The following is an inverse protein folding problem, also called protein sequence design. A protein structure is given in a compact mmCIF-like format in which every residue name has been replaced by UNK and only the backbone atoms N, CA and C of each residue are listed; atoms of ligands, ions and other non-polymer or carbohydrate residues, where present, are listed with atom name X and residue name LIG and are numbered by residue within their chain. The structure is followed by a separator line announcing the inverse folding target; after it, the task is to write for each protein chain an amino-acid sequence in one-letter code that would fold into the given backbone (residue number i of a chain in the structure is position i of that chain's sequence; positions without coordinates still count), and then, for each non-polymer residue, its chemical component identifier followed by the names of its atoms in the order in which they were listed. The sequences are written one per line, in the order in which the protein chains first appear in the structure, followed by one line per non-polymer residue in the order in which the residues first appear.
data_IF_044563585735
#
_entry.id   IF_044563585735
#
_cell.length_a   1.000
_cell.length_b   1.000
_cell.length_c   1.000
_cell.angle_alpha   90.00
_cell.angle_beta   90.00
_cell.angle_gamma   90.00
#
_symmetry.space_group_name_H-M   'P 1'
#
loop_
_entity.id
_entity.type
_entity.pdbx_description
1 polymer ?
#
# COMPACT_ATOMS: atom_id res chain seq x y z
N UNK A 1 -1.50 29.56 -20.37
CA UNK A 1 -0.74 28.92 -20.21
C UNK A 1 -1.10 27.60 -20.02
N UNK A 2 -0.53 26.42 -21.20
CA UNK A 2 -0.70 25.09 -20.67
C UNK A 2 0.21 25.24 -19.53
N UNK A 3 -0.04 24.52 -18.32
CA UNK A 3 0.84 23.94 -17.64
C UNK A 3 1.44 22.83 -17.95
N UNK A 4 3.13 23.00 -18.16
CA UNK A 4 3.33 20.96 -18.35
C UNK A 4 3.42 20.49 -16.98
N UNK A 5 3.21 19.37 -16.86
CA UNK A 5 4.01 18.76 -15.94
C UNK A 5 5.46 18.60 -15.60
N UNK A 6 6.18 19.11 -16.53
CA UNK A 6 7.88 19.02 -16.68
C UNK A 6 8.26 20.91 -15.86
N UNK A 7 7.52 21.59 -16.10
CA UNK A 7 8.04 22.97 -15.15
C UNK A 7 7.94 23.06 -13.99
N UNK A 8 7.25 22.22 -12.96
CA UNK A 8 7.56 22.19 -11.33
C UNK A 8 8.23 21.13 -10.92
N UNK A 9 8.79 20.44 -11.58
CA UNK A 9 9.72 19.11 -11.45
C UNK A 9 11.27 19.94 -11.05
N UNK A 10 11.39 20.72 -11.47
CA UNK A 10 13.00 21.04 -10.53
C UNK A 10 12.28 22.35 -9.46
N UNK A 11 12.39 21.44 -8.91
CA UNK A 11 12.37 21.69 -7.43
C UNK A 11 13.21 22.89 -6.87
N UNK A 12 12.72 24.08 -7.36
CA UNK A 12 13.78 25.32 -6.94
C UNK A 12 13.65 25.28 -5.37
N UNK A 13 14.85 26.04 -4.70
CA UNK A 13 14.81 26.27 -3.86
C UNK A 13 13.61 26.16 -2.82
N UNK A 14 12.54 24.90 -2.00
CA UNK A 14 11.25 25.75 -1.36
C UNK A 14 10.35 24.49 -1.96
N UNK A 15 10.38 23.50 -2.66
CA UNK A 15 9.52 22.57 -3.24
C UNK A 15 9.10 21.89 -2.34
N UNK A 16 10.24 20.80 -1.43
CA UNK A 16 9.66 19.82 -0.41
C UNK A 16 9.24 20.95 0.38
N UNK A 17 10.25 21.60 1.17
CA UNK A 17 9.17 22.55 1.93
C UNK A 17 7.82 23.03 1.24
N UNK A 18 7.34 23.27 0.39
CA UNK A 18 6.03 23.49 0.42
C UNK A 18 5.28 22.44 0.19
N UNK A 19 5.71 21.28 -0.64
CA UNK A 19 4.85 20.01 -0.55
C UNK A 19 4.68 19.07 0.83
N UNK A 20 5.95 19.11 1.66
CA UNK A 20 5.73 18.63 3.26
C UNK A 20 4.99 19.88 4.36
N UNK A 21 5.15 21.30 3.82
CA UNK A 21 3.46 22.05 4.19
C UNK A 21 2.32 21.70 4.23
N UNK A 22 2.29 21.83 2.67
CA UNK A 22 0.75 20.94 1.97
C UNK A 22 0.25 20.27 2.87
N UNK A 23 1.16 18.73 2.48
CA UNK A 23 0.64 17.37 3.39
C UNK A 23 0.61 17.62 5.10
N UNK A 24 1.15 17.98 5.85
CA UNK A 24 1.16 18.26 7.08
C UNK A 24 -0.36 19.03 7.62
N UNK A 25 -0.78 20.06 6.22
CA UNK A 25 -2.18 20.33 6.72
C UNK A 25 -3.53 19.72 6.50
N UNK A 26 -3.30 18.50 5.94
CA UNK A 26 -3.72 17.36 5.66
C UNK A 26 -3.83 15.74 6.47
N UNK A 27 -2.76 15.64 7.02
CA UNK A 27 -2.62 15.33 8.17
C UNK A 27 -0.80 15.32 8.35
N UNK A 28 -1.12 15.31 9.95
CA UNK A 28 0.87 15.67 10.76
C UNK A 28 1.65 14.69 10.32
N UNK A 29 1.12 13.16 10.43
CA UNK A 29 2.31 12.01 9.89
C UNK A 29 2.57 12.10 8.34
N UNK A 30 1.84 12.75 7.23
CA UNK A 30 2.18 12.95 6.10
C UNK A 30 3.44 13.51 5.75
N UNK A 31 3.62 15.26 6.59
CA UNK A 31 5.09 15.48 6.59
C UNK A 31 6.10 14.78 7.21
N UNK A 32 6.00 14.18 8.11
CA UNK A 32 6.98 13.21 8.70
C UNK A 32 7.76 12.08 7.59
N UNK A 33 6.52 11.14 7.07
CA UNK A 33 6.66 10.15 6.26
C UNK A 33 7.15 11.02 4.76
N UNK A 34 6.59 11.85 4.24
CA UNK A 34 7.51 12.39 3.01
C UNK A 34 8.73 13.15 3.16
N UNK A 35 9.47 13.78 4.74
CA UNK A 35 10.46 14.39 5.27
C UNK A 35 11.69 12.82 4.47
N UNK A 36 11.08 12.03 4.78
CA UNK A 36 12.51 10.32 4.27
C UNK A 36 12.60 10.20 3.12
N UNK A 37 11.77 10.70 2.10
CA UNK A 37 11.54 10.59 0.66
C UNK A 37 12.98 10.85 0.03
N UNK A 38 13.83 10.39 -0.58
CA UNK A 38 15.58 10.54 -0.96
C UNK A 38 15.16 11.77 -1.85
N UNK A 39 14.67 12.27 -3.15
CA UNK A 39 14.99 13.51 -3.71
C UNK A 39 13.58 13.58 -4.61
N UNK A 40 13.99 14.88 -4.87
CA UNK A 40 12.41 15.77 -4.96
C UNK A 40 11.49 14.91 -6.28
N UNK A 41 12.24 14.43 -7.28
CA UNK A 41 11.85 13.70 -8.08
C UNK A 41 10.74 12.32 -8.16
N UNK A 42 11.25 11.64 -6.82
CA UNK A 42 10.37 10.50 -6.33
C UNK A 42 9.43 11.15 -5.73
N UNK A 43 9.83 12.14 -4.93
CA UNK A 43 8.81 13.03 -4.18
C UNK A 43 7.50 13.45 -4.28
N UNK A 44 7.50 14.01 -6.02
CA UNK A 44 6.96 14.50 -6.90
C UNK A 44 6.01 14.18 -7.52
N UNK A 45 6.09 12.31 -7.31
CA UNK A 45 5.40 11.31 -7.73
C UNK A 45 4.16 11.28 -7.05
N UNK A 46 4.57 11.17 -5.65
CA UNK A 46 3.80 10.90 -4.18
C UNK A 46 2.66 12.03 -4.39
N UNK A 47 1.36 11.60 -4.70
CA UNK A 47 0.16 12.15 -4.03
C UNK A 47 -0.59 11.69 -3.29
N UNK A 48 -1.47 12.76 -2.48
CA UNK A 48 -2.89 12.38 -1.63
C UNK A 48 -3.89 11.35 -2.19
N UNK A 49 -3.95 9.94 -1.55
CA UNK A 49 -5.14 9.26 -2.26
C UNK A 49 -6.69 9.75 -1.78
N UNK A 50 -6.73 10.72 -0.57
CA UNK A 50 -7.79 11.06 -0.21
C UNK A 50 -7.92 10.66 1.10
N UNK A 51 -7.47 9.54 1.66
CA UNK A 51 -7.70 9.45 2.87
C UNK A 51 -6.01 9.28 3.61
N UNK A 52 -6.45 9.58 4.93
CA UNK A 52 -5.51 9.40 6.17
C UNK A 52 -4.31 7.87 5.53
N UNK A 53 -2.83 8.03 6.88
CA UNK A 53 -2.97 6.73 7.24
C UNK A 53 -3.61 5.81 7.87
N UNK A 54 -4.12 4.70 7.67
CA UNK A 54 -5.22 3.97 8.21
C UNK A 54 -6.58 4.18 8.62
N UNK A 55 -6.81 5.38 7.34
CA UNK A 55 -8.14 5.82 7.44
C UNK A 55 -9.31 4.71 6.13
N UNK A 56 -8.65 3.50 5.58
CA UNK A 56 -9.18 2.59 5.06
C UNK A 56 -8.30 1.39 6.23
N UNK A 57 -9.06 0.88 6.92
CA UNK A 57 -8.67 -0.13 7.96
C UNK A 57 -8.03 -1.63 6.84
N UNK A 58 -7.04 -2.26 7.40
CA UNK A 58 -7.02 -3.13 6.77
C UNK A 58 -7.54 -4.37 6.93
N UNK A 59 -7.93 -6.01 6.79
CA UNK A 59 -7.66 -6.87 7.45
C UNK A 59 -6.69 -7.62 8.01
N UNK A 60 -6.43 -8.19 8.94
CA UNK A 60 -5.70 -9.00 9.89
C UNK A 60 -5.75 -9.99 10.47
N UNK A 61 -5.32 -11.37 9.87
CA UNK A 61 -5.68 -12.43 9.64
C UNK A 61 -7.26 -13.01 9.68
N UNK A 62 -7.38 -12.51 8.62
CA UNK A 62 -9.06 -12.52 8.04
C UNK A 62 -9.48 -14.07 8.31
N UNK A 63 -10.95 -14.18 8.70
CA UNK A 63 -11.21 -15.44 8.84
C UNK A 63 -11.62 -15.62 6.89
N UNK A 64 -11.36 -17.77 7.47
CA UNK A 64 -11.38 -18.01 6.29
C UNK A 64 -12.63 -19.15 6.24
N UNK A 65 -13.21 -19.23 5.08
CA UNK A 65 -14.00 -20.04 4.55
C UNK A 65 -14.40 -20.95 3.58
N UNK A 66 -13.75 -22.06 3.71
CA UNK A 66 -14.13 -23.16 2.90
C UNK A 66 -14.88 -22.88 1.52
N UNK A 67 -14.37 -23.22 0.21
CA UNK A 67 -15.48 -22.59 -1.23
C UNK A 67 -16.94 -23.27 -0.85
N UNK A 68 -16.82 -24.52 -0.69
CA UNK A 68 -18.42 -24.98 -0.69
C UNK A 68 -19.12 -24.32 0.42
N UNK A 69 -18.79 -23.44 1.31
CA UNK A 69 -19.66 -22.70 2.23
C UNK A 69 -19.77 -21.26 2.15
N UNK A 70 -19.38 -20.92 0.98
CA UNK A 70 -19.02 -19.38 0.79
C UNK A 70 -20.31 -19.19 -0.18
N UNK A 71 -21.54 -19.52 0.02
CA UNK A 71 -22.70 -19.38 -0.76
C UNK A 71 -23.26 -17.86 -0.89
N UNK A 72 -22.36 -17.10 -0.06
CA UNK A 72 -22.65 -15.71 -0.05
C UNK A 72 -22.17 -14.78 -1.49
N UNK A 73 -21.25 -16.12 -2.12
CA UNK A 73 -20.50 -15.53 -3.27
C UNK A 73 -21.74 -15.30 -4.35
N UNK A 74 -21.57 -14.89 -5.44
CA UNK A 74 -21.97 -15.08 -6.69
C UNK A 74 -21.02 -15.65 -7.97
N UNK A 75 -21.30 -16.73 -8.91
CA UNK A 75 -20.82 -17.27 -9.85
C UNK A 75 -19.81 -16.21 -10.71
N UNK A 76 -19.83 -15.14 -10.83
CA UNK A 76 -19.27 -14.25 -11.78
C UNK A 76 -18.67 -13.07 -10.79
N UNK A 77 -17.96 -12.93 -9.72
CA UNK A 77 -17.61 -12.36 -8.64
C UNK A 77 -15.85 -12.69 -8.97
N UNK A 78 -15.24 -11.19 -8.76
CA UNK A 78 -13.86 -11.02 -9.10
C UNK A 78 -13.71 -11.74 -7.45
N UNK A 79 -11.95 -12.63 -8.31
CA UNK A 79 -11.42 -12.75 -6.61
C UNK A 79 -10.10 -12.20 -6.93
N UNK A 80 -9.25 -12.44 -6.64
CA UNK A 80 -7.64 -12.07 -6.21
C UNK A 80 -7.66 -13.79 -6.04
N UNK A 81 -6.74 -14.52 -6.54
CA UNK A 81 -6.40 -16.19 -5.75
C UNK A 81 -4.90 -16.25 -5.77
N UNK A 82 -4.21 -16.45 -4.67
CA UNK A 82 -3.23 -16.93 -4.50
C UNK A 82 -2.87 -18.42 -4.24
N UNK A 83 -2.13 -18.69 -4.56
CA UNK A 83 -1.27 -20.47 -3.93
C UNK A 83 0.32 -20.04 -3.59
N UNK A 84 0.31 -20.76 -2.10
CA UNK A 84 1.52 -20.58 -1.87
C UNK A 84 1.75 -21.92 -1.18
N UNK A 85 3.09 -22.48 -1.36
CA UNK A 85 3.00 -24.05 -0.68
C UNK A 85 2.25 -24.98 -1.03
N UNK A 86 1.49 -24.82 -2.16
CA UNK A 86 0.29 -25.90 -2.40
C UNK A 86 -1.21 -25.59 -1.95
N UNK A 87 -0.99 -24.27 -1.00
CA UNK A 87 -2.48 -23.83 0.00
C UNK A 87 -2.91 -22.60 -1.05
N UNK A 88 -4.45 -22.90 -2.05
CA UNK A 88 -5.08 -22.23 -2.24
C UNK A 88 -5.63 -21.50 -1.56
N UNK A 89 -5.69 -19.69 -1.65
CA UNK A 89 -6.61 -19.02 -1.24
C UNK A 89 -7.06 -17.79 -2.18
N UNK A 90 -8.68 -17.61 -2.11
CA UNK A 90 -9.04 -16.77 -2.64
C UNK A 90 -9.76 -15.67 -1.73
N UNK A 91 -9.34 -14.13 -2.31
CA UNK A 91 -9.74 -12.58 -1.57
C UNK A 91 -10.61 -12.34 -2.77
N UNK A 92 -12.61 -11.91 -2.31
CA UNK A 92 -12.89 -11.45 -3.10
C UNK A 92 -12.55 -9.48 -3.44
N UNK A 93 -12.42 -9.48 -4.64
CA UNK A 93 -12.40 -7.64 -4.67
C UNK A 93 -13.77 -7.01 -4.34
N UNK A 94 -14.86 -7.53 -4.14
CA UNK A 94 -15.52 -6.91 -3.09
C UNK A 94 -15.14 -6.62 -1.63
N UNK A 95 -14.59 -7.31 -1.33
CA UNK A 95 -14.46 -7.22 0.11
C UNK A 95 -12.67 -6.37 0.33
N UNK A 96 -11.75 -6.74 -0.33
CA UNK A 96 -10.61 -5.76 -0.94
C UNK A 96 -10.94 -4.47 -1.61
N UNK A 97 -12.46 -4.13 -1.62
CA UNK A 97 -12.79 -3.17 -2.17
C UNK A 97 -12.78 -2.07 -1.32
N UNK A 98 -12.68 -2.46 0.06
CA UNK A 98 -13.33 -1.92 1.10
C UNK A 98 -12.02 -2.03 2.37
N UNK A 99 -11.26 -2.74 2.35
CA UNK A 99 -10.29 -3.15 3.26
C UNK A 99 -8.66 -2.42 2.56
N UNK A 100 -8.60 -2.77 0.98
CA UNK A 100 -7.51 -2.87 0.50
C UNK A 100 -6.32 -3.45 0.57
N UNK A 101 -5.71 -4.05 1.95
CA UNK A 101 -5.35 -5.21 2.31
C UNK A 101 -5.42 -6.18 2.93
N UNK A 102 -5.16 -6.94 2.84
CA UNK A 102 -5.11 -8.11 4.32
C UNK A 102 -3.92 -9.07 4.13
N UNK A 103 -3.19 -8.72 5.97
CA UNK A 103 -2.16 -9.05 6.18
C UNK A 103 -2.36 -10.74 6.98
N UNK A 104 -2.04 -11.96 6.44
CA UNK A 104 -2.44 -12.98 6.69
C UNK A 104 -1.54 -13.82 6.74
N UNK A 105 -1.72 -15.06 6.62
CA UNK A 105 -1.10 -16.28 6.78
C UNK A 105 -1.00 -17.21 5.75
N UNK A 106 -0.84 -17.44 4.49
CA UNK A 106 -0.88 -18.79 4.01
C UNK A 106 -0.07 -20.09 3.77
N UNK A 107 -0.25 -21.03 4.35
CA UNK A 107 0.98 -22.46 4.55
C UNK A 107 2.09 -21.85 5.77
N UNK A 108 1.49 -21.46 6.62
CA UNK A 108 2.50 -20.62 7.39
C UNK A 108 3.50 -19.03 7.16
N UNK A 109 3.14 -19.29 5.95
CA UNK A 109 4.48 -18.35 5.50
C UNK A 109 3.49 -16.61 5.56
N UNK A 110 3.56 -15.84 6.33
CA UNK A 110 3.28 -14.33 6.46
C UNK A 110 3.28 -13.58 4.94
N UNK A 111 1.89 -13.11 4.82
CA UNK A 111 1.70 -12.58 3.54
C UNK A 111 0.89 -11.90 2.92
N UNK A 112 0.93 -10.17 2.38
CA UNK A 112 -0.18 -9.28 2.18
C UNK A 112 -0.73 -9.67 1.10
N UNK A 113 -1.80 -9.63 1.03
CA UNK A 113 -2.69 -9.51 -0.57
C UNK A 113 -3.19 -7.94 -0.33
N UNK A 114 -2.74 -7.32 -1.13
CA UNK A 114 -2.55 -6.10 -1.45
C UNK A 114 -3.15 -5.11 -2.88
N UNK A 115 -4.72 -4.41 -2.95
CA UNK A 115 -5.40 -4.35 -3.58
C UNK A 115 -5.28 -2.64 -3.97
N UNK A 116 -5.32 -2.10 -5.11
CA UNK A 116 -5.62 -0.85 -5.05
C UNK A 116 -6.86 -0.65 -6.14
N UNK A 117 -7.72 0.19 -5.41
CA UNK A 117 -9.01 0.22 -5.89
C UNK A 117 -8.97 1.17 -6.89
N UNK A 118 -8.33 2.11 -6.61
CA UNK A 118 -8.36 3.02 -8.58
C UNK A 118 -7.80 2.27 -9.55
N UNK A 119 -6.50 1.75 -9.54
CA UNK A 119 -6.00 0.86 -10.27
C UNK A 119 -5.98 -0.26 -10.84
N UNK A 120 -6.98 -0.81 -9.90
CA UNK A 120 -7.47 -2.06 -10.20
C UNK A 120 -6.19 -3.13 -10.13
N UNK A 121 -5.33 -3.37 -9.61
CA UNK A 121 -4.27 -3.96 -9.53
C UNK A 121 -4.16 -4.40 -7.98
N UNK A 122 -4.00 -6.54 -8.23
CA UNK A 122 -3.73 -7.06 -6.94
C UNK A 122 -2.22 -7.18 -7.21
N UNK A 123 -1.96 -7.51 -5.85
CA UNK A 123 -0.51 -8.52 -5.58
C UNK A 123 -0.47 -8.66 -4.37
N UNK A 124 0.70 -10.39 -4.09
CA UNK A 124 0.50 -10.91 -3.44
C UNK A 124 2.06 -10.99 -2.51
N UNK A 125 2.44 -10.40 -1.53
CA UNK A 125 3.84 -9.99 -1.07
C UNK A 125 4.45 -11.13 0.18
N UNK A 126 5.69 -11.49 0.20
CA UNK A 126 5.70 -12.29 1.64
C UNK A 126 5.96 -11.03 2.32
N UNK A 127 5.56 -10.99 3.66
CA UNK A 127 5.93 -9.94 4.55
C UNK A 127 7.37 -10.02 5.75
N UNK A 128 8.04 -10.78 5.23
CA UNK A 128 8.80 -11.14 5.76
C UNK A 128 10.72 -10.38 5.05
N UNK A 129 11.13 -9.62 5.85
CA UNK A 129 12.12 -9.19 5.39
C UNK A 129 13.17 -9.09 6.77
N UNK A 130 14.59 -8.81 5.91
CA UNK A 130 15.87 -9.19 7.56
C UNK A 130 16.22 -7.59 7.51
N UNK A 131 16.15 -7.30 8.65
CA UNK A 131 16.74 -5.88 9.13
C UNK A 131 18.13 -6.41 10.12
N UNK A 132 18.94 -6.00 9.80
CA UNK A 132 20.21 -6.37 10.52
C UNK A 132 20.68 -7.83 10.68
N UNK A 133 20.28 -8.76 9.87
CA UNK A 133 20.05 -10.22 10.42
C UNK A 133 19.07 -10.88 10.94
N UNK A 134 18.57 -9.86 11.60
CA UNK A 134 16.55 -10.49 12.51
C UNK A 134 15.71 -10.37 10.96
N UNK A 135 14.88 -11.90 11.16
CA UNK A 135 13.94 -11.71 10.64
C UNK A 135 12.92 -10.96 11.02
N UNK A 136 12.36 -9.90 10.25
CA UNK A 136 11.39 -9.11 10.75
C UNK A 136 9.78 -9.32 9.96
N UNK A 137 8.78 -10.00 10.40
CA UNK A 137 7.24 -9.57 9.94
C UNK A 137 6.37 -8.12 9.87
N UNK A 138 6.39 -7.94 8.62
CA UNK A 138 5.88 -6.15 8.21
C UNK A 138 4.47 -6.91 8.78
N UNK A 139 3.27 -5.75 9.10
CA UNK A 139 2.11 -5.39 9.07
C UNK A 139 1.61 -4.11 8.62
N UNK A 140 1.62 -4.68 7.25
CA UNK A 140 1.04 -3.39 5.82
C UNK A 140 -0.31 -3.03 6.27
N UNK A 141 -0.34 -1.44 6.36
CA UNK A 141 -1.68 -0.64 6.16
C UNK A 141 -1.52 0.51 4.53
N UNK A 142 -2.95 0.94 5.04
CA UNK A 142 -3.09 2.37 4.01
C UNK A 142 -2.73 3.41 4.42
N UNK A 143 -1.41 3.99 3.61
CA UNK A 143 -0.85 5.26 3.84
C UNK A 143 -1.35 6.28 3.72
N UNK A 144 -1.99 6.02 2.66
CA UNK A 144 -3.29 7.37 2.28
C UNK A 144 -2.32 8.55 0.97
N UNK A 145 -1.34 7.46 0.66
CA UNK A 145 -0.60 8.08 -0.38
C UNK A 145 -0.66 7.10 -2.08
N UNK A 146 -0.72 8.07 -2.93
CA UNK A 146 0.22 7.16 -4.42
C UNK A 146 1.11 7.55 -4.88
N UNK A 147 2.16 6.69 -5.54
CA UNK A 147 2.82 6.95 -6.56
C UNK A 147 2.34 6.50 -7.93
N UNK A 148 2.67 7.66 -8.35
CA UNK A 148 1.53 7.39 -10.27
C UNK A 148 0.88 6.93 -10.00
N UNK A 149 0.07 7.63 -9.32
CA UNK A 149 -1.67 7.01 -9.67
C UNK A 149 -1.33 5.76 -9.00
N UNK A 150 -0.40 4.84 -8.71
CA UNK A 150 -0.75 3.53 -7.61
C UNK A 150 -0.68 3.96 -6.49
N UNK A 151 -1.24 2.66 -5.66
CA UNK A 151 -1.46 2.64 -3.42
C UNK A 151 0.40 2.72 -3.51
N UNK A 152 0.21 3.39 -2.12
CA UNK A 152 1.65 3.21 -1.41
C UNK A 152 1.25 2.71 0.14
N UNK A 153 1.67 1.62 0.48
CA UNK A 153 1.33 1.04 1.70
C UNK A 153 2.52 1.54 2.94
N UNK A 154 2.57 1.76 3.99
CA UNK A 154 3.21 1.92 4.70
C UNK A 154 3.61 0.55 5.67
N UNK A 155 4.30 0.17 6.22
CA UNK A 155 4.31 -0.75 7.36
C UNK A 155 4.56 -0.25 9.04
N UNK A 156 4.14 -0.61 10.20
CA UNK A 156 4.10 -0.41 11.16
C UNK A 156 5.29 -0.27 11.98
N UNK A 157 6.13 -1.62 11.98
CA UNK A 157 7.26 -1.83 12.36
C UNK A 157 8.77 -1.04 11.96
N UNK A 158 8.47 -0.36 11.02
CA UNK A 158 9.63 0.68 10.40
C UNK A 158 9.18 1.79 10.12
N UNK A 159 7.75 2.22 9.81
CA UNK A 159 7.31 3.18 9.12
C UNK A 159 7.63 3.43 7.57
N UNK A 160 8.13 2.31 6.90
CA UNK A 160 8.40 2.65 5.50
C UNK A 160 7.18 2.46 4.30
N UNK A 161 7.41 3.63 3.67
CA UNK A 161 6.97 3.46 2.81
C UNK A 161 6.74 2.83 1.34
N UNK A 162 6.45 1.85 1.11
CA UNK A 162 5.97 0.95 -0.07
C UNK A 162 5.63 1.16 -1.67
N UNK A 163 6.33 0.64 -2.05
CA UNK A 163 5.29 0.89 -3.74
C UNK A 163 4.57 -0.25 -4.44
N UNK A 164 3.59 -0.40 -4.45
CA UNK A 164 2.81 -1.63 -4.47
C UNK A 164 2.94 -2.34 -5.38
N UNK A 165 3.33 -1.52 -6.60
CA UNK A 165 3.31 -2.60 -7.55
C UNK A 165 5.06 -3.25 -8.05
N UNK A 166 5.92 -2.68 -7.16
CA UNK A 166 7.49 -3.55 -7.03
C UNK A 166 7.76 -4.43 -5.83
N UNK A 167 6.97 -3.58 -5.23
CA UNK A 167 7.19 -4.08 -3.02
C UNK A 167 8.96 -3.42 -2.80
N UNK A 168 8.87 -2.27 -3.54
CA UNK A 168 10.09 -1.71 -2.80
C UNK A 168 9.76 -0.39 -1.88
N UNK A 169 10.81 -0.16 -0.80
CA UNK A 169 10.87 0.87 -0.29
C UNK A 169 11.28 2.06 -0.94
N UNK A 170 10.25 3.21 -0.56
CA UNK A 170 10.57 4.55 -1.16
C UNK A 170 11.56 5.52 -0.09
N UNK A 171 10.87 5.23 1.29
CA UNK A 171 11.31 6.46 2.22
C UNK A 171 10.97 5.21 4.02
N UNK A 172 12.06 5.59 4.90
CA UNK A 172 11.76 4.40 6.18
C UNK A 172 13.47 4.08 6.13
#
# INVERSE_FOLDING_TARGET
GTWSQTEGIDGGDGYRDWKLGLYGLIDDEFAELLAEVPDDTTLSQIHWGGVTRGGIPELNDPERVPVRDADWMVPDELVLGAEVDGAAVAYPVRILGHHELANDVIAGIPVSMVYCTLCRTGLLFDRRIDIDGAEVVLDFQTSGLLWSSNKVMVDEPTDTLWQHLSGIGIAG
#
